data_IF_728784983018
#
_entry.id   IF_728784983018
#
_cell.length_a   1.000
_cell.length_b   1.000
_cell.length_c   1.000
_cell.angle_alpha   90.00
_cell.angle_beta   90.00
_cell.angle_gamma   90.00
#
_symmetry.space_group_name_H-M   'P 1'
#
loop_
_entity.id
_entity.type
_entity.pdbx_description
1 polymer ?
#
# COMPACT_ATOMS: atom_id res chain seq x y z
N UNK A 1 -18.48 -46.05 25.71
CA UNK A 1 -19.78 -45.70 25.06
C UNK A 1 -19.79 -44.40 24.46
N UNK A 2 -19.61 -44.23 23.23
CA UNK A 2 -20.37 -44.29 21.77
C UNK A 2 -20.95 -42.92 22.22
N UNK A 3 -20.61 -41.69 21.28
CA UNK A 3 -20.92 -41.52 19.81
C UNK A 3 -21.36 -40.09 19.84
N UNK A 4 -21.74 -39.62 18.90
CA UNK A 4 -21.17 -39.40 17.27
C UNK A 4 -20.88 -38.03 16.27
N UNK A 5 -19.73 -38.37 15.41
CA UNK A 5 -19.44 -37.04 14.47
C UNK A 5 -20.47 -36.93 13.42
N UNK A 6 -20.59 -36.09 13.11
CA UNK A 6 -22.07 -35.89 11.64
C UNK A 6 -20.70 -34.64 11.23
N UNK A 7 -20.36 -35.34 9.80
CA UNK A 7 -19.18 -34.22 8.90
C UNK A 7 -20.97 -34.23 7.75
N UNK A 8 -21.54 -32.97 7.22
CA UNK A 8 -22.18 -32.35 6.48
C UNK A 8 -21.63 -32.85 4.87
N UNK A 9 -21.87 -33.71 4.14
CA UNK A 9 -21.39 -32.95 3.12
C UNK A 9 -22.69 -33.00 1.77
N UNK A 10 -21.86 -31.81 1.00
CA UNK A 10 -22.51 -31.51 0.21
C UNK A 10 -22.26 -32.02 -0.99
N UNK A 11 -22.87 -33.07 -1.22
CA UNK A 11 -22.81 -33.91 -2.58
C UNK A 11 -23.98 -32.98 -3.67
N UNK A 12 -23.26 -32.37 -4.88
CA UNK A 12 -24.35 -31.66 -5.53
C UNK A 12 -24.06 -32.68 -7.12
N UNK A 13 -25.20 -33.30 -7.00
CA UNK A 13 -25.56 -34.79 -8.00
C UNK A 13 -25.66 -34.19 -9.51
N UNK A 14 -24.77 -35.09 -10.28
CA UNK A 14 -25.56 -34.95 -11.53
C UNK A 14 -26.81 -35.05 -11.70
N UNK A 15 -26.80 -34.06 -12.91
CA UNK A 15 -28.67 -34.25 -13.46
C UNK A 15 -28.30 -34.58 -15.36
N UNK A 16 -29.62 -35.60 -15.25
CA UNK A 16 -29.05 -36.55 -16.52
C UNK A 16 -30.13 -35.74 -17.59
N UNK A 17 -30.20 -35.41 -18.37
CA UNK A 17 -30.42 -35.30 -20.05
C UNK A 17 -31.73 -36.43 -20.37
N UNK A 18 -32.54 -35.35 -20.92
CA UNK A 18 -33.84 -36.06 -20.82
C UNK A 18 -34.38 -35.19 -22.10
N UNK A 19 -35.11 -36.15 -22.69
CA UNK A 19 -35.47 -35.33 -24.66
C UNK A 19 -36.00 -34.99 -24.69
N UNK A 20 -36.90 -34.37 -25.80
CA UNK A 20 -37.70 -34.06 -26.95
C UNK A 20 -39.46 -33.39 -26.16
N UNK A 21 -39.22 -32.52 -27.16
CA UNK A 21 -40.58 -31.88 -27.76
C UNK A 21 -40.11 -30.49 -28.65
N UNK A 22 -40.89 -31.18 -29.22
CA UNK A 22 -40.17 -29.98 -30.94
C UNK A 22 -41.61 -28.84 -30.45
N UNK A 23 -41.51 -26.98 -30.49
CA UNK A 23 -42.51 -26.51 -30.52
C UNK A 23 -41.78 -25.10 -30.82
N UNK A 24 -42.17 -24.74 -31.94
CA UNK A 24 -41.79 -24.14 -32.83
C UNK A 24 -41.60 -22.01 -31.90
N UNK A 25 -40.63 -22.10 -31.55
CA UNK A 25 -40.50 -20.50 -30.46
C UNK A 25 -40.05 -19.74 -31.97
N UNK A 26 -40.36 -18.77 -32.01
CA UNK A 26 -39.69 -17.69 -32.98
C UNK A 26 -38.56 -17.03 -32.08
N UNK A 27 -37.51 -17.27 -32.92
CA UNK A 27 -36.68 -16.75 -32.43
C UNK A 27 -36.32 -15.01 -33.03
N UNK A 28 -37.30 -14.37 -31.86
CA UNK A 28 -36.77 -12.96 -31.56
C UNK A 28 -35.36 -12.75 -31.19
N UNK A 29 -34.48 -12.14 -32.22
CA UNK A 29 -32.89 -12.04 -32.12
C UNK A 29 -33.25 -10.75 -31.07
N UNK A 30 -33.05 -11.16 -30.04
CA UNK A 30 -32.38 -10.37 -29.18
C UNK A 30 -30.94 -9.98 -29.75
N UNK A 31 -30.62 -8.86 -29.45
CA UNK A 31 -29.23 -8.39 -29.87
C UNK A 31 -28.97 -8.22 -28.82
N UNK A 32 -27.49 -8.58 -28.67
CA UNK A 32 -26.84 -9.16 -27.53
C UNK A 32 -26.15 -7.27 -27.35
N UNK A 33 -26.83 -6.90 -26.01
CA UNK A 33 -26.38 -5.40 -25.65
C UNK A 33 -25.23 -6.19 -24.82
N UNK A 34 -23.64 -5.35 -25.79
CA UNK A 34 -22.76 -5.40 -25.11
C UNK A 34 -22.42 -4.84 -24.26
N UNK A 35 -22.78 -5.38 -22.31
CA UNK A 35 -22.44 -4.28 -21.47
C UNK A 35 -21.00 -3.65 -21.97
N UNK A 36 -20.93 -2.25 -22.22
CA UNK A 36 -19.62 -1.43 -22.42
C UNK A 36 -19.12 -1.64 -20.96
N UNK A 37 -18.25 -2.56 -20.73
CA UNK A 37 -17.57 -1.87 -19.31
C UNK A 37 -16.59 -0.47 -19.64
N UNK A 38 -17.02 0.43 -18.42
CA UNK A 38 -16.53 1.55 -19.05
C UNK A 38 -15.51 1.31 -18.19
N UNK A 39 -13.91 1.64 -19.08
CA UNK A 39 -12.46 1.41 -18.81
C UNK A 39 -12.71 2.57 -18.06
N UNK A 40 -12.42 1.91 -16.88
CA UNK A 40 -11.79 3.30 -15.59
C UNK A 40 -10.06 3.32 -15.75
N UNK A 41 -10.48 4.45 -16.50
CA UNK A 41 -9.00 5.43 -17.08
C UNK A 41 -8.31 5.62 -15.85
N UNK A 42 -7.33 4.79 -15.25
CA UNK A 42 -6.11 4.73 -14.30
C UNK A 42 -5.94 5.71 -14.40
N UNK A 43 -5.69 7.02 -13.82
CA UNK A 43 -4.43 8.41 -14.02
C UNK A 43 -3.64 7.78 -13.47
N UNK A 44 -2.22 7.56 -14.27
CA UNK A 44 -0.92 8.00 -13.34
C UNK A 44 -0.72 8.98 -12.90
N UNK A 45 0.38 8.98 -12.25
CA UNK A 45 0.48 10.67 -11.31
C UNK A 45 2.45 10.15 -10.89
N UNK A 46 2.68 11.58 -11.33
CA UNK A 46 4.38 10.93 -10.45
C UNK A 46 4.85 12.58 -9.53
N UNK A 47 5.58 11.91 -8.66
CA UNK A 47 6.11 12.78 -7.47
C UNK A 47 7.58 12.75 -7.25
N UNK A 48 7.99 13.73 -6.82
CA UNK A 48 9.31 14.14 -6.36
C UNK A 48 9.07 14.30 -5.15
N UNK A 49 9.60 13.37 -3.90
CA UNK A 49 9.37 13.29 -2.12
C UNK A 49 10.33 13.75 -2.01
N UNK A 50 10.89 15.09 -1.59
CA UNK A 50 11.94 15.33 -1.15
C UNK A 50 11.91 15.75 0.82
N UNK A 51 13.08 15.29 1.15
CA UNK A 51 13.30 15.35 2.49
C UNK A 51 14.80 15.49 2.81
N UNK A 52 15.09 16.40 3.45
CA UNK A 52 16.46 16.25 4.43
C UNK A 52 17.60 15.70 3.50
N UNK A 53 17.24 16.17 2.06
CA UNK A 53 18.29 15.96 1.04
C UNK A 53 18.38 14.48 0.65
N UNK A 54 17.80 13.69 1.04
CA UNK A 54 17.22 12.83 0.21
C UNK A 54 15.70 12.72 -0.43
N UNK A 55 15.98 11.86 -1.78
CA UNK A 55 15.02 12.44 -3.08
C UNK A 55 14.11 10.92 -3.62
N UNK A 56 13.37 10.72 -3.47
CA UNK A 56 12.37 9.82 -3.92
C UNK A 56 11.70 9.96 -5.27
N UNK A 57 11.96 9.86 -6.27
CA UNK A 57 11.50 9.91 -7.19
C UNK A 57 10.17 8.43 -7.45
N UNK A 58 8.81 8.72 -7.84
CA UNK A 58 8.08 7.93 -7.45
C UNK A 58 6.71 8.39 -8.65
N UNK A 59 6.51 7.00 -9.02
CA UNK A 59 4.93 7.45 -9.64
C UNK A 59 4.08 6.24 -9.06
N UNK A 60 2.35 6.44 -9.21
CA UNK A 60 1.65 5.88 -9.16
C UNK A 60 0.19 5.69 -9.38
N UNK A 61 -0.74 4.63 -9.70
CA UNK A 61 -1.99 5.23 -9.89
C UNK A 61 -2.86 5.40 -9.20
N UNK A 62 -3.52 6.34 -9.03
CA UNK A 62 -4.68 7.02 -8.90
C UNK A 62 -5.85 7.46 -9.08
N UNK A 63 -6.76 5.79 -8.57
CA UNK A 63 -7.95 5.90 -8.87
C UNK A 63 -9.10 6.38 -8.27
N UNK A 64 -9.14 7.46 -7.73
CA UNK A 64 -9.73 8.76 -6.68
C UNK A 64 -9.64 9.44 -7.06
N UNK A 65 -9.00 10.22 -8.21
CA UNK A 65 -9.02 11.32 -8.69
C UNK A 65 -8.44 12.55 -7.64
N UNK A 66 -7.62 11.85 -6.46
CA UNK A 66 -6.65 12.74 -5.91
C UNK A 66 -5.82 13.66 -6.03
N UNK A 67 -5.70 14.88 -4.93
CA UNK A 67 -4.85 15.92 -5.50
C UNK A 67 -3.05 15.59 -5.03
N UNK A 68 -2.10 15.23 -5.77
CA UNK A 68 -1.12 14.99 -5.17
C UNK A 68 -0.18 16.54 -5.16
N UNK A 69 0.65 16.99 -3.93
CA UNK A 69 1.80 17.43 -3.77
C UNK A 69 3.28 16.66 -4.00
N UNK A 70 4.01 17.99 -3.46
CA UNK A 70 5.46 17.15 -3.55
C UNK A 70 5.63 16.23 -2.34
N UNK A 71 5.04 16.56 -1.28
CA UNK A 71 4.75 15.57 -0.01
C UNK A 71 3.72 14.95 0.22
N UNK A 72 2.45 15.02 -0.47
CA UNK A 72 1.10 14.70 0.24
C UNK A 72 0.12 14.27 -1.12
N UNK A 73 -0.46 13.72 -0.54
CA UNK A 73 -1.82 13.07 -1.19
C UNK A 73 -3.15 13.08 -0.78
N UNK A 74 -4.35 13.92 -1.28
CA UNK A 74 -5.60 13.93 -0.71
C UNK A 74 -6.86 13.52 -1.75
N UNK A 75 -7.36 13.06 -0.87
CA UNK A 75 -8.77 12.68 -1.85
C UNK A 75 -9.36 13.63 -1.52
N UNK A 76 -10.86 14.00 -2.28
CA UNK A 76 -11.97 14.71 -2.14
C UNK A 76 -12.97 13.77 -2.22
N UNK A 77 -13.20 13.47 -1.24
CA UNK A 77 -15.02 12.52 -1.17
C UNK A 77 -14.60 11.60 -1.04
N UNK A 78 -13.51 10.65 -0.54
CA UNK A 78 -13.95 8.75 -0.88
C UNK A 78 -15.52 8.27 -0.59
N UNK A 79 -16.18 8.04 -1.43
CA UNK A 79 -17.58 7.66 -0.98
C UNK A 79 -17.65 6.12 -0.82
N UNK A 80 -18.43 6.21 0.19
CA UNK A 80 -18.63 5.03 0.57
C UNK A 80 -19.71 4.75 0.95
N UNK A 81 -20.36 3.11 1.00
CA UNK A 81 -21.94 2.89 1.46
C UNK A 81 -21.95 3.39 2.81
N UNK A 82 -23.08 4.44 2.90
CA UNK A 82 -23.70 4.93 4.19
C UNK A 82 -23.08 6.07 4.45
N UNK A 83 -22.73 7.27 3.24
CA UNK A 83 -23.17 8.79 3.52
C UNK A 83 -22.15 8.81 4.76
N UNK A 84 -20.98 8.43 4.77
CA UNK A 84 -19.88 8.52 5.37
C UNK A 84 -18.62 9.26 4.43
N UNK A 85 -18.68 10.54 3.98
CA UNK A 85 -17.19 11.07 3.27
C UNK A 85 -16.25 11.00 3.91
N UNK A 86 -15.06 10.38 3.54
CA UNK A 86 -13.52 10.20 3.65
C UNK A 86 -12.90 10.52 3.20
N UNK A 87 -11.80 11.42 3.66
CA UNK A 87 -10.56 12.28 3.18
C UNK A 87 -9.53 11.26 3.38
N UNK A 88 -9.17 10.41 2.45
CA UNK A 88 -7.99 10.04 2.36
C UNK A 88 -6.46 11.05 2.63
N UNK A 89 -5.80 11.24 3.65
CA UNK A 89 -4.95 12.06 3.20
C UNK A 89 -3.60 11.04 3.38
N UNK A 90 -2.37 11.15 3.04
CA UNK A 90 -1.08 10.27 3.12
C UNK A 90 0.21 11.93 2.69
N UNK A 91 0.87 11.91 4.00
CA UNK A 91 1.87 12.16 4.15
C UNK A 91 3.16 11.74 4.00
N UNK A 92 4.07 12.00 2.79
CA UNK A 92 5.43 11.43 2.64
C UNK A 92 6.44 11.99 2.72
N UNK A 93 7.61 11.62 3.20
CA UNK A 93 8.77 11.55 3.53
C UNK A 93 9.57 10.48 2.85
N UNK A 94 10.77 11.28 2.30
CA UNK A 94 12.04 10.32 1.52
C UNK A 94 13.11 10.25 2.61
N UNK A 95 13.72 9.06 3.26
CA UNK A 95 14.42 9.13 3.87
C UNK A 95 15.41 8.47 3.72
N UNK A 96 17.17 8.59 4.58
CA UNK A 96 17.63 7.59 3.67
C UNK A 96 17.77 5.97 4.36
N UNK A 97 17.81 4.49 3.86
CA UNK A 97 17.33 3.83 3.57
C UNK A 97 18.06 2.91 5.01
N UNK A 98 19.32 3.59 5.52
CA UNK A 98 20.23 3.40 6.81
C UNK A 98 19.59 3.95 7.79
N UNK A 99 18.81 5.02 7.78
CA UNK A 99 18.91 5.79 9.00
C UNK A 99 17.30 4.97 9.81
N UNK A 100 17.68 4.13 10.75
CA UNK A 100 17.16 3.21 11.73
C UNK A 100 16.21 4.14 12.65
N UNK A 101 17.08 5.19 13.14
CA UNK A 101 16.41 5.73 14.10
C UNK A 101 14.76 6.43 13.78
N UNK A 102 14.87 7.06 12.14
CA UNK A 102 13.59 7.27 11.43
C UNK A 102 12.71 6.16 11.25
N UNK A 103 13.39 5.18 10.57
CA UNK A 103 12.43 4.09 10.25
C UNK A 103 12.01 3.45 11.69
N UNK A 104 12.55 3.56 12.78
CA UNK A 104 11.63 2.78 14.46
C UNK A 104 10.78 4.10 14.46
N UNK A 105 10.96 5.26 14.10
CA UNK A 105 10.36 6.51 15.10
C UNK A 105 8.62 6.44 13.73
N UNK A 106 8.52 5.90 12.67
CA UNK A 106 7.54 5.62 11.94
C UNK A 106 6.88 4.10 11.89
N UNK A 107 7.80 2.96 12.23
CA UNK A 107 6.97 2.17 12.10
C UNK A 107 6.86 1.01 12.94
N UNK A 108 7.44 1.19 14.26
CA UNK A 108 8.02 0.36 15.11
C UNK A 108 8.01 -1.11 14.47
N UNK A 109 9.09 -0.98 13.86
CA UNK A 109 9.53 -2.28 12.87
C UNK A 109 11.41 -1.48 12.22
N UNK A 110 11.94 -2.91 12.77
CA UNK A 110 13.56 -2.62 11.11
C UNK A 110 13.48 -3.18 10.31
N UNK A 111 14.38 -3.03 9.66
CA UNK A 111 14.87 -4.24 8.52
C UNK A 111 16.20 -4.77 8.89
N UNK A 112 16.58 -5.87 8.69
CA UNK A 112 17.70 -6.94 9.24
C UNK A 112 18.11 -6.93 7.76
N UNK A 113 19.58 -6.01 7.54
CA UNK A 113 20.10 -6.26 6.08
C UNK A 113 21.04 -7.21 6.28
N UNK A 114 21.22 -7.95 7.17
CA UNK A 114 21.33 -9.79 7.27
C UNK A 114 20.78 -10.85 6.31
N UNK A 115 19.29 -10.74 7.18
CA UNK A 115 17.93 -12.07 6.49
C UNK A 115 17.34 -11.32 5.52
N UNK A 116 17.72 -9.55 4.99
CA UNK A 116 16.93 -8.89 4.06
C UNK A 116 15.53 -9.09 4.34
N UNK A 117 15.40 -8.62 5.64
CA UNK A 117 13.78 -8.67 6.17
C UNK A 117 13.36 -8.02 7.31
N UNK A 118 11.89 -7.77 7.11
CA UNK A 118 11.27 -6.86 7.87
C UNK A 118 10.83 -7.46 9.38
N UNK A 119 11.26 -6.92 10.39
CA UNK A 119 11.24 -7.18 11.49
C UNK A 119 10.04 -6.64 12.83
N UNK A 120 9.20 -6.73 13.47
CA UNK A 120 8.53 -5.84 14.32
C UNK A 120 9.59 -5.42 15.26
N UNK A 121 9.13 -4.09 15.58
CA UNK A 121 10.27 -4.03 16.90
C UNK A 121 9.44 -2.98 17.87
N UNK A 122 8.63 -3.61 18.83
CA UNK A 122 7.86 -3.32 19.46
C UNK A 122 8.22 -2.52 21.09
N UNK A 123 9.58 -2.55 21.14
CA UNK A 123 10.36 -2.92 22.83
C UNK A 123 10.15 -1.26 23.18
N UNK A 124 9.97 -0.45 22.44
CA UNK A 124 9.91 1.13 22.84
C UNK A 124 8.26 1.09 22.86
N UNK A 125 7.27 0.41 23.07
CA UNK A 125 5.97 0.40 23.14
C UNK A 125 4.95 0.43 24.28
N UNK A 126 4.46 1.38 25.30
CA UNK A 126 3.56 0.43 26.28
C UNK A 126 3.36 -0.42 26.10
N UNK A 127 2.69 -1.99 27.16
CA UNK A 127 2.27 -2.93 27.12
C UNK A 127 0.78 -2.93 26.34
N UNK A 128 -0.17 -1.97 26.29
CA UNK A 128 -1.27 -1.62 26.11
C UNK A 128 -1.12 -0.81 24.34
N UNK A 129 0.12 -0.22 23.96
CA UNK A 129 0.00 0.23 22.52
C UNK A 129 0.18 -0.96 21.86
N UNK A 130 1.10 -2.20 22.43
CA UNK A 130 1.65 -2.90 22.01
C UNK A 130 0.48 -4.17 21.19
N UNK A 131 -0.86 -3.70 21.92
CA UNK A 131 -1.79 -4.56 21.57
C UNK A 131 -2.52 -4.42 21.00
N UNK A 132 -2.47 -2.82 20.76
CA UNK A 132 -3.08 -1.99 19.06
C UNK A 132 -2.74 -1.65 18.14
N UNK A 133 -1.23 -2.12 18.62
CA UNK A 133 -0.64 -1.88 17.09
C UNK A 133 -0.42 -3.04 16.08
N UNK A 134 -0.87 -3.21 15.39
CA UNK A 134 -0.52 -4.14 14.17
C UNK A 134 0.54 -3.76 13.04
N UNK A 135 1.79 -4.74 12.51
CA UNK A 135 2.37 -4.53 11.43
C UNK A 135 2.47 -5.58 10.29
N UNK A 136 2.57 -5.27 9.06
CA UNK A 136 2.09 -6.15 8.39
C UNK A 136 3.07 -5.72 7.08
N UNK A 137 3.79 -6.59 5.94
CA UNK A 137 4.55 -6.42 5.17
C UNK A 137 3.79 -5.55 4.11
N UNK A 138 4.58 -4.91 3.02
CA UNK A 138 3.65 -4.53 2.37
C UNK A 138 4.35 -4.53 0.67
N UNK A 139 4.11 -4.74 -0.73
CA UNK A 139 4.91 -4.35 -1.26
C UNK A 139 4.02 -4.01 -2.56
N UNK A 140 4.77 -2.54 -2.88
CA UNK A 140 4.82 -2.19 -4.01
C UNK A 140 5.32 -2.96 -5.53
N UNK A 141 5.30 -1.65 -7.01
CA UNK A 141 5.79 -2.79 -8.01
C UNK A 141 6.65 -2.96 -8.32
N UNK A 142 8.01 -2.28 -7.34
CA UNK A 142 9.63 -2.86 -7.69
C UNK A 142 9.88 -1.97 -6.19
N UNK A 143 9.55 -2.26 -5.17
CA UNK A 143 10.09 -2.31 -3.90
C UNK A 143 9.33 -3.15 -2.58
N UNK A 144 9.69 -3.03 -1.43
CA UNK A 144 9.30 -4.16 -0.19
C UNK A 144 9.75 -3.32 0.58
N UNK A 145 8.41 -3.17 2.33
CA UNK A 145 8.32 -2.17 2.42
C UNK A 145 7.80 -3.39 4.22
N UNK A 146 7.20 -2.05 4.69
CA UNK A 146 6.65 -2.89 6.46
C UNK A 146 5.72 -1.35 6.41
N UNK A 147 4.10 -1.93 7.02
CA UNK A 147 2.99 -1.10 7.13
C UNK A 147 2.61 -1.64 8.83
N UNK A 148 2.32 -0.38 9.62
CA UNK A 148 1.53 -0.75 10.46
C UNK A 148 0.65 0.14 10.55
N UNK A 149 -0.39 -0.39 11.63
CA UNK A 149 -1.44 0.56 11.91
C UNK A 149 -1.57 0.71 13.56
N UNK A 150 -2.05 1.83 14.04
CA UNK A 150 -2.22 2.11 15.52
C UNK A 150 -3.40 2.13 15.67
N UNK A 151 -4.50 2.10 16.91
CA UNK A 151 -5.46 2.60 17.25
C UNK A 151 -5.14 3.72 18.77
N UNK A 152 -5.77 4.58 18.69
CA UNK A 152 -5.40 5.51 19.86
C UNK A 152 -6.16 4.98 21.13
N UNK A 153 -5.50 4.71 21.98
CA UNK A 153 -5.98 4.03 23.42
C UNK A 153 -6.60 4.48 24.25
N UNK A 154 -6.66 5.55 24.36
CA UNK A 154 -7.20 7.19 25.59
C UNK A 154 -8.66 7.76 24.61
N UNK A 155 -9.33 7.84 25.94
CA UNK A 155 -10.28 8.85 25.30
C UNK A 155 -11.58 7.81 24.90
N UNK A 156 -12.63 8.47 24.69
CA UNK A 156 -13.99 7.65 24.46
C UNK A 156 -14.15 7.18 23.16
N UNK A 157 -14.05 6.17 23.03
CA UNK A 157 -13.84 4.48 21.99
C UNK A 157 -14.90 5.26 20.60
N UNK A 158 -15.73 5.84 20.72
CA UNK A 158 -16.36 6.55 19.42
C UNK A 158 -15.48 7.50 18.76
N UNK A 159 -14.61 8.13 19.62
CA UNK A 159 -13.85 9.34 18.85
C UNK A 159 -12.20 8.66 18.78
N UNK A 160 -11.99 7.61 19.39
CA UNK A 160 -10.29 7.11 18.58
C UNK A 160 -10.32 6.42 17.36
N UNK A 161 -9.45 7.18 16.71
CA UNK A 161 -8.71 6.93 15.35
C UNK A 161 -7.80 6.18 15.31
N UNK A 162 -7.50 5.40 14.25
CA UNK A 162 -6.66 4.07 13.99
C UNK A 162 -5.66 5.10 13.22
N UNK A 163 -4.38 5.33 13.48
CA UNK A 163 -3.60 5.84 12.25
C UNK A 163 -2.82 5.01 11.32
N UNK A 164 -2.23 5.52 10.21
CA UNK A 164 -1.77 4.42 9.49
C UNK A 164 -0.13 4.44 8.86
N UNK A 165 0.68 4.31 9.17
CA UNK A 165 1.89 4.11 8.35
C UNK A 165 2.82 3.20 7.45
N UNK A 166 3.26 3.59 6.67
CA UNK A 166 4.26 2.58 5.57
C UNK A 166 5.55 2.59 5.64
N UNK A 167 6.56 2.37 5.08
CA UNK A 167 7.51 2.24 4.12
C UNK A 167 7.78 1.97 3.35
N UNK A 168 8.57 1.92 2.48
CA UNK A 168 8.58 1.40 0.89
C UNK A 168 10.28 1.66 0.75
N UNK A 169 11.09 0.14 1.04
CA UNK A 169 12.44 0.34 0.84
C UNK A 169 12.58 0.06 -0.56
N UNK A 170 13.90 1.29 -1.33
CA UNK A 170 14.74 1.05 -2.43
C UNK A 170 15.87 1.71 -2.49
N UNK A 171 17.01 1.05 -2.06
CA UNK A 171 18.51 1.12 -1.41
C UNK A 171 18.92 2.66 -2.43
N UNK A 172 19.10 3.59 -2.21
CA UNK A 172 19.94 3.78 -0.96
C UNK A 172 18.30 4.72 -0.42
N UNK A 173 17.38 5.01 -0.73
CA UNK A 173 16.14 5.91 -0.03
C UNK A 173 15.40 4.62 0.45
N UNK A 174 14.52 5.21 1.40
CA UNK A 174 13.19 4.63 1.43
C UNK A 174 11.97 5.73 1.75
N UNK A 175 11.03 5.24 1.05
CA UNK A 175 9.69 6.57 1.00
C UNK A 175 8.77 5.78 2.17
N UNK A 176 8.51 6.58 2.95
CA UNK A 176 7.09 6.52 4.46
C UNK A 176 6.65 7.20 4.11
N UNK A 177 5.26 6.94 4.39
CA UNK A 177 4.20 7.70 4.28
C UNK A 177 3.07 7.42 5.44
N UNK A 178 2.47 8.17 5.97
CA UNK A 178 1.51 7.72 6.88
C UNK A 178 0.67 9.49 7.25
N UNK A 179 -0.50 8.72 7.61
CA UNK A 179 -1.86 9.27 8.28
C UNK A 179 -1.94 9.09 9.71
N UNK A 180 -2.43 10.08 10.30
CA UNK A 180 -3.40 9.95 12.06
C UNK A 180 -4.81 9.25 11.87
N UNK A 181 -5.51 9.79 10.75
CA UNK A 181 -6.79 9.15 11.17
C UNK A 181 -7.31 8.29 9.28
N UNK A 182 -6.79 7.10 9.85
CA UNK A 182 -7.07 5.91 8.16
C UNK A 182 -8.50 5.51 8.86
N UNK A 183 -8.63 5.49 10.04
CA UNK A 183 -10.35 5.00 10.47
C UNK A 183 -10.70 5.59 11.98
N UNK A 184 -11.98 5.24 11.71
CA UNK A 184 -12.40 5.28 13.31
C UNK A 184 -12.75 3.82 13.90
N UNK A 185 -12.63 2.73 14.57
CA UNK A 185 -12.43 1.54 14.97
C UNK A 185 -13.98 0.98 15.18
N UNK A 186 -14.93 1.91 15.85
CA UNK A 186 -15.92 2.28 16.13
C UNK A 186 -16.92 2.21 14.98
N UNK A 187 -16.67 2.95 13.99
CA UNK A 187 -17.53 3.42 12.77
C UNK A 187 -16.56 2.63 11.16
N UNK A 188 -16.96 1.12 11.87
CA UNK A 188 -16.53 0.45 10.23
C UNK A 188 -16.68 0.90 9.10
N UNK A 189 -17.33 1.40 8.65
CA UNK A 189 -17.59 2.24 7.59
C UNK A 189 -16.98 3.74 7.32
N UNK A 190 -16.16 3.83 8.39
CA UNK A 190 -14.92 4.96 7.95
C UNK A 190 -13.77 4.23 7.86
N UNK A 191 -13.26 3.12 7.22
CA UNK A 191 -12.30 2.67 7.50
C UNK A 191 -11.43 2.52 5.62
N UNK A 192 -10.59 3.40 6.06
CA UNK A 192 -10.10 3.89 4.55
C UNK A 192 -8.46 3.05 3.99
N UNK A 193 -8.25 2.08 4.82
CA UNK A 193 -7.14 1.27 5.00
C UNK A 193 -7.04 0.57 3.79
N UNK A 194 -8.01 0.23 3.52
CA UNK A 194 -8.02 -0.47 1.61
C UNK A 194 -7.56 0.55 0.12
N UNK A 195 -8.01 1.61 0.58
CA UNK A 195 -7.93 2.72 0.28
C UNK A 195 -6.65 3.28 -0.55
N UNK A 196 -5.66 3.15 1.12
CA UNK A 196 -4.59 3.76 0.97
C UNK A 196 -3.34 2.47 0.65
N UNK A 197 -3.81 1.44 1.05
CA UNK A 197 -3.00 0.09 0.84
C UNK A 197 -3.33 0.16 -0.88
N UNK A 198 -4.45 0.53 -1.65
CA UNK A 198 -4.24 0.00 -3.08
C UNK A 198 -2.95 1.21 -3.75
N UNK A 199 -3.36 2.46 -3.12
CA UNK A 199 -2.37 3.08 -3.11
C UNK A 199 -0.84 2.80 -3.26
N UNK A 200 -0.25 3.04 -2.30
CA UNK A 200 0.71 2.16 -1.69
C UNK A 200 1.19 1.07 -2.51
N UNK A 201 0.45 0.24 -2.83
CA UNK A 201 0.86 -0.75 -3.74
C UNK A 201 1.25 -0.67 -4.93
N UNK A 202 0.23 0.51 -5.72
CA UNK A 202 0.81 1.14 -7.09
C UNK A 202 2.52 1.63 -6.95
N UNK A 203 2.71 2.18 -6.05
CA UNK A 203 3.82 3.05 -6.05
C UNK A 203 5.19 2.02 -6.82
N UNK A 204 5.23 3.08 -7.49
CA UNK A 204 6.78 2.43 -8.67
C UNK A 204 7.70 3.39 -8.20
N UNK A 205 8.81 3.25 -7.97
CA UNK A 205 9.73 3.98 -7.56
C UNK A 205 10.85 4.22 -9.07
N UNK A 206 10.64 5.24 -9.62
CA UNK A 206 11.59 5.92 -10.95
C UNK A 206 13.31 5.46 -10.82
N UNK A 207 13.71 5.86 -11.75
CA UNK A 207 15.20 5.65 -11.63
C UNK A 207 16.10 6.74 -10.94
N UNK A 208 16.54 6.84 -9.56
CA UNK A 208 17.27 8.33 -9.30
C UNK A 208 18.65 8.21 -10.54
N UNK A 209 18.41 9.45 -10.57
CA UNK A 209 19.59 10.04 -11.52
C UNK A 209 20.91 9.76 -11.13
N UNK A 210 21.36 8.29 -11.73
CA UNK A 210 22.81 7.56 -10.45
C UNK A 210 23.36 8.96 -10.43
N UNK A 211 24.35 9.08 -8.99
CA UNK A 211 25.54 10.05 -9.40
C UNK A 211 26.17 8.59 -10.28
N UNK A 212 26.69 9.31 -11.72
CA UNK A 212 27.49 8.27 -12.56
C UNK A 212 28.46 8.75 -11.23
N UNK A 213 29.24 7.07 -11.17
CA UNK A 213 30.37 6.77 -10.65
C UNK A 213 31.27 7.53 -11.83
N UNK A 214 32.29 7.98 -11.21
CA UNK A 214 32.76 9.30 -12.05
C UNK A 214 33.97 8.14 -12.27
N UNK A 215 33.69 6.76 -12.92
CA UNK A 215 35.16 6.49 -13.71
C UNK A 215 35.64 7.66 -14.01
N UNK A 216 36.73 8.17 -13.43
CA UNK A 216 37.90 9.09 -14.46
C UNK A 216 38.72 8.07 -14.91
N UNK A 217 38.62 7.91 -16.35
CA UNK A 217 39.31 7.11 -17.32
C UNK A 217 40.28 8.48 -17.37
N UNK A 218 41.25 9.08 -16.47
CA UNK A 218 42.42 9.96 -16.88
C UNK A 218 43.28 9.57 -17.68
N UNK A 219 43.92 9.12 -18.58
CA UNK A 219 44.81 8.98 -19.30
C UNK A 219 46.12 9.88 -19.37
N UNK A 220 46.95 9.20 -19.24
CA UNK A 220 48.48 9.83 -19.45
C UNK A 220 48.66 10.89 -17.90
N UNK A 221 48.94 10.48 -17.05
CA UNK A 221 51.05 10.04 -16.62
C UNK A 221 51.99 11.06 -17.46
N UNK A 222 51.95 12.17 -16.84
CA UNK A 222 53.31 13.04 -16.81
C UNK A 222 54.38 12.45 -16.14
N UNK A 223 55.73 12.59 -16.63
CA UNK A 223 56.75 11.94 -15.98
C UNK A 223 56.99 12.80 -15.11
N UNK A 224 58.17 12.93 -14.40
CA UNK A 224 58.81 13.60 -13.11
C UNK A 224 59.84 14.39 -14.07
N UNK A 225 59.90 15.71 -14.12
CA UNK A 225 61.79 16.59 -14.50
C UNK A 225 62.07 16.65 -13.43
N UNK A 226 63.28 15.97 -13.91
CA UNK A 226 64.61 16.41 -12.99
C UNK A 226 65.65 16.67 -14.14
N UNK A 227 66.54 17.42 -13.71
CA UNK A 227 67.31 18.12 -13.07
C UNK A 227 67.27 19.48 -12.61
#
# INVERSE_FOLDING_TARGET
MTGGQTRTQCELKMIKLLLLAYFGIPIVGGIPTAAVADDVVTVRRQMLVSTDGNTCPITFEDPYGGRATNSRYVTDNLHKPGNHRGELYLQFKCISSGDTDQIKHTLSAGYDERQQKWTRDVDGLLPVEKLTTRNFPVRAVNSDGFAVTYDAINGDPKTRSRAFAFCLRRPPVMLCGSTPDIARPYYRQSDLLPFALKLVRSIEFGDSPSVRSGKSDDPAGNPPISP
#
